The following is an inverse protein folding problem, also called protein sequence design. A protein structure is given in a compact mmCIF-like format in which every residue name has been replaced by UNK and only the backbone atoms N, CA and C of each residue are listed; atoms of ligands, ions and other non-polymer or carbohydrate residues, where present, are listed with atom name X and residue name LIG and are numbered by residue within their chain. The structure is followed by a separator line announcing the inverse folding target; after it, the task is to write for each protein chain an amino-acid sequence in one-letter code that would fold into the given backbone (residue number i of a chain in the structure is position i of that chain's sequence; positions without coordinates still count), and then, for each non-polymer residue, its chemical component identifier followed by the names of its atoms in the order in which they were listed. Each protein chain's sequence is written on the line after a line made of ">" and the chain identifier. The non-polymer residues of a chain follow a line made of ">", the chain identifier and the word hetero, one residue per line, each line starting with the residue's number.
data_IF_107190575517
#
_entry.id   IF_107190575517
#
_cell.length_a   1.000
_cell.length_b   1.000
_cell.length_c   1.000
_cell.angle_alpha   90.00
_cell.angle_beta   90.00
_cell.angle_gamma   90.00
#
_symmetry.space_group_name_H-M   'P 1'
#
loop_
_entity.id
_entity.type
_entity.pdbx_description
1 polymer ?
#
# COMPACT_ATOMS: atom_id res chain seq x y z
N UNK A 1 0.72 23.68 2.12
CA UNK A 1 -0.38 23.03 1.36
C UNK A 1 -0.08 21.42 1.56
N UNK A 2 -0.34 21.12 2.57
CA UNK A 2 -0.59 19.51 2.96
C UNK A 2 -1.38 18.51 2.04
N UNK A 3 -0.94 18.15 0.62
CA UNK A 3 -1.57 17.22 -0.48
C UNK A 3 -1.97 16.12 0.29
N UNK A 4 -2.06 15.61 1.45
CA UNK A 4 -1.92 13.88 1.85
C UNK A 4 -3.10 14.35 2.93
N UNK A 5 -4.02 15.08 2.90
CA UNK A 5 -5.34 15.08 3.25
C UNK A 5 -6.43 14.40 2.76
N UNK A 6 -5.78 13.55 1.60
CA UNK A 6 -7.13 12.30 0.62
C UNK A 6 -6.49 11.42 0.19
N UNK A 7 -6.97 9.97 0.25
CA UNK A 7 -6.91 8.92 0.04
C UNK A 7 -7.23 8.69 -1.19
N UNK A 8 -5.64 8.69 -2.02
CA UNK A 8 -5.61 8.51 -3.96
C UNK A 8 -6.70 7.45 -4.49
N UNK A 9 -7.03 6.20 -3.21
CA UNK A 9 -7.36 5.19 -4.22
C UNK A 9 -9.23 5.54 -3.80
N UNK A 10 -9.57 5.90 -2.28
CA UNK A 10 -11.18 6.39 -2.36
C UNK A 10 -11.73 7.26 -2.00
N UNK A 11 -10.45 7.92 -2.50
CA UNK A 11 -11.17 9.73 -2.11
C UNK A 11 -11.36 10.19 -0.78
N UNK A 12 -11.35 9.44 0.43
CA UNK A 12 -11.56 9.41 1.83
C UNK A 12 -10.72 11.19 2.33
N UNK A 13 -11.33 11.46 3.25
CA UNK A 13 -10.45 11.98 3.96
C UNK A 13 -9.69 11.09 4.98
N UNK A 14 -8.42 11.46 4.84
CA UNK A 14 -7.03 10.84 5.74
C UNK A 14 -5.88 11.61 6.11
N UNK A 15 -5.40 11.76 7.03
CA UNK A 15 -4.22 12.03 7.27
C UNK A 15 -3.23 11.47 7.68
N UNK A 16 -1.85 11.56 6.65
CA UNK A 16 -0.90 10.70 6.51
C UNK A 16 0.35 10.97 8.02
N UNK A 17 0.24 10.78 9.13
CA UNK A 17 0.92 11.46 9.76
C UNK A 17 2.52 11.05 10.20
N UNK A 18 2.83 10.34 8.44
CA UNK A 18 3.93 9.68 8.37
C UNK A 18 4.54 11.00 8.03
N UNK A 19 4.14 12.00 7.04
CA UNK A 19 4.62 13.51 6.77
C UNK A 19 4.80 13.88 8.31
N UNK A 20 4.00 14.05 9.10
CA UNK A 20 3.83 15.27 10.10
C UNK A 20 4.94 15.27 11.34
N UNK A 21 6.20 13.97 10.65
CA UNK A 21 7.25 13.88 12.15
C UNK A 21 6.64 13.37 13.70
N UNK A 22 5.88 13.70 14.02
CA UNK A 22 4.77 13.09 14.94
C UNK A 22 5.27 12.03 15.29
N UNK A 23 6.31 11.48 16.31
CA UNK A 23 7.10 10.43 16.66
C UNK A 23 5.81 9.15 17.07
N UNK A 24 4.39 8.75 16.59
CA UNK A 24 3.67 7.40 16.80
C UNK A 24 3.59 6.56 15.70
N UNK A 25 3.98 4.93 15.72
CA UNK A 25 3.83 4.35 14.70
C UNK A 25 2.20 4.94 13.52
N UNK A 26 2.19 5.25 12.73
CA UNK A 26 1.21 5.79 11.54
C UNK A 26 0.21 4.57 11.67
N UNK A 27 -1.08 4.52 12.03
CA UNK A 27 -2.60 3.47 11.99
C UNK A 27 -1.95 2.73 11.02
N UNK A 28 -1.49 2.76 9.69
CA UNK A 28 -1.08 2.03 8.58
C UNK A 28 -0.03 0.89 8.95
N UNK A 29 0.96 1.34 10.02
CA UNK A 29 1.52 0.00 10.70
C UNK A 29 0.83 -0.81 11.65
N UNK A 30 -0.50 -0.65 12.03
CA UNK A 30 -1.06 -1.25 13.11
C UNK A 30 -1.86 -2.48 11.67
N UNK A 31 -1.43 -2.18 10.47
CA UNK A 31 -2.14 -3.18 9.18
C UNK A 31 -1.15 -4.24 9.35
N UNK A 32 -1.30 -5.48 9.34
CA UNK A 32 -0.33 -6.92 8.97
C UNK A 32 -0.09 -6.79 7.37
N UNK A 33 0.56 -6.09 6.70
CA UNK A 33 0.92 -6.13 5.16
C UNK A 33 2.08 -6.98 5.02
N UNK A 34 2.02 -8.15 4.08
CA UNK A 34 3.18 -9.14 3.81
C UNK A 34 3.98 -8.57 2.86
N UNK A 35 5.07 -9.02 2.30
CA UNK A 35 6.34 -8.00 1.52
C UNK A 35 5.81 -8.17 0.39
N UNK A 36 5.01 -8.94 -0.21
CA UNK A 36 4.54 -8.82 -0.89
C UNK A 36 3.18 -7.53 -1.56
N UNK A 37 2.61 -7.63 -0.48
CA UNK A 37 1.56 -6.04 -0.63
C UNK A 37 2.14 -5.26 -0.35
N UNK A 38 3.40 -5.01 0.60
CA UNK A 38 4.01 -3.56 0.39
C UNK A 38 4.81 -3.28 -0.97
N UNK A 39 5.35 -4.03 -1.46
CA UNK A 39 5.58 -4.04 -3.05
C UNK A 39 4.83 -3.93 -3.77
N UNK A 40 3.51 -4.59 -3.73
CA UNK A 40 2.41 -3.86 -5.02
C UNK A 40 2.12 -2.55 -4.35
N UNK A 41 2.01 -2.07 -3.27
CA UNK A 41 1.33 -0.90 -2.44
C UNK A 41 2.71 0.45 -3.18
N UNK A 42 3.88 -0.04 -2.81
CA UNK A 42 4.94 0.76 -3.54
C UNK A 42 5.00 0.69 -4.76
N UNK A 43 4.97 0.23 -5.60
CA UNK A 43 4.65 0.30 -6.86
C UNK A 43 3.33 0.72 -7.60
N UNK A 44 2.48 0.91 -6.96
CA UNK A 44 0.78 1.34 -7.41
C UNK A 44 0.61 2.60 -6.90
N UNK A 45 1.40 2.98 -5.41
CA UNK A 45 0.80 4.03 -5.27
C UNK A 45 2.13 4.75 -4.54
N UNK A 46 2.61 6.20 -4.87
CA UNK A 46 3.24 6.81 -4.63
C UNK A 46 3.68 7.83 -3.11
N UNK A 47 2.07 7.71 -2.87
CA UNK A 47 1.24 8.60 -1.44
C UNK A 47 0.92 7.55 -0.34
N UNK A 48 0.39 8.24 0.64
CA UNK A 48 -0.17 7.17 2.09
C UNK A 48 -1.71 6.80 1.39
N UNK A 49 -1.78 5.70 1.71
CA UNK A 49 -3.30 5.13 1.65
C UNK A 49 -4.26 4.97 3.28
N UNK A 50 -5.37 5.29 3.24
CA UNK A 50 -6.21 5.21 4.29
C UNK A 50 -6.13 3.88 5.43
N UNK A 51 -6.32 3.42 6.67
CA UNK A 51 -6.57 2.40 6.97
C UNK A 51 -7.46 1.35 6.10
N UNK A 52 -8.73 2.22 5.74
CA UNK A 52 -9.29 1.41 5.19
C UNK A 52 -9.13 0.46 3.88
N UNK A 53 -8.60 0.92 3.12
CA UNK A 53 -7.51 0.97 1.64
C UNK A 53 -6.82 -0.14 1.67
N UNK A 54 -6.05 0.07 2.77
CA UNK A 54 -4.98 -0.73 3.55
C UNK A 54 -5.28 -2.33 3.80
N UNK A 55 -6.42 -2.24 4.62
CA UNK A 55 -7.35 -3.40 5.21
C UNK A 55 -7.57 -4.10 3.87
N UNK A 56 -8.31 -3.55 2.65
CA UNK A 56 -8.69 -4.61 1.46
C UNK A 56 -7.71 -4.54 0.59
N UNK A 57 -6.54 -4.21 1.04
CA UNK A 57 -5.20 -4.37 -0.02
C UNK A 57 -5.11 -5.71 0.82
N UNK A 58 -4.85 -5.85 1.83
CA UNK A 58 -4.33 -6.54 2.37
C UNK A 58 -5.54 -8.00 2.58
N UNK A 59 -6.72 -8.01 3.28
CA UNK A 59 -7.66 -8.74 2.39
C UNK A 59 -7.22 -9.38 1.16
N UNK A 60 -7.32 -8.66 0.00
CA UNK A 60 -7.30 -9.01 -1.22
C UNK A 60 -5.87 -10.00 -1.54
N UNK A 61 -5.07 -9.47 -0.94
CA UNK A 61 -3.54 -11.01 -1.15
C UNK A 61 -4.00 -11.68 0.02
N UNK A 62 -4.67 -11.69 0.40
CA UNK A 62 -4.80 -12.97 1.62
C UNK A 62 -5.56 -13.78 1.06
N UNK A 63 -6.81 -13.31 0.26
CA UNK A 63 -7.43 -14.59 -0.63
C UNK A 63 -7.10 -14.70 -1.75
N UNK A 64 -6.12 -14.52 -2.37
CA UNK A 64 -5.71 -14.85 -3.36
C UNK A 64 -3.82 -15.10 -3.44
N UNK A 65 -3.34 -15.72 -2.77
CA UNK A 65 -1.65 -16.25 -2.71
C UNK A 65 -0.99 -16.13 -3.81
N UNK A 66 -1.83 -16.56 -4.57
CA UNK A 66 -1.53 -17.25 -6.16
C UNK A 66 -0.84 -15.92 -7.10
N UNK A 67 -0.79 -14.64 -6.55
CA UNK A 67 -0.42 -13.30 -7.96
C UNK A 67 0.68 -12.76 -7.57
N UNK A 68 1.19 -12.97 -6.49
CA UNK A 68 2.47 -12.26 -5.69
C UNK A 68 4.23 -13.05 -6.71
N UNK A 69 3.96 -13.97 -7.02
CA UNK A 69 5.31 -14.63 -7.42
C UNK A 69 5.11 -14.88 -9.26
N UNK A 70 4.93 -13.88 -10.06
CA UNK A 70 5.58 -14.00 -11.67
C UNK A 70 6.23 -12.45 -11.74
N UNK A 71 7.74 -13.12 -11.51
CA UNK A 71 8.67 -12.57 -11.85
C UNK A 71 8.07 -12.52 -13.75
N UNK A 72 8.47 -11.23 -14.52
CA UNK A 72 8.29 -11.70 -15.97
C UNK A 72 9.77 -12.43 -16.28
N UNK A 73 9.32 -12.97 -16.68
CA UNK A 73 10.66 -14.36 -17.39
C UNK A 73 11.09 -13.95 -18.53
N UNK A 74 12.84 -13.08 -18.63
CA UNK A 74 13.23 -12.27 -19.25
C UNK A 74 12.80 -12.99 -20.57
N UNK A 75 11.71 -12.93 -21.87
CA UNK A 75 11.89 -13.60 -23.08
C UNK A 75 13.04 -13.79 -23.88
N UNK A 76 14.24 -14.71 -23.71
CA UNK A 76 15.46 -15.11 -24.16
C UNK A 76 14.83 -14.95 -25.58
N UNK A 77 15.53 -13.90 -26.10
CA UNK A 77 15.81 -13.89 -27.92
C UNK A 77 16.49 -15.01 -28.44
N UNK A 78 16.53 -15.79 -28.94
CA UNK A 78 17.30 -16.47 -30.34
C UNK A 78 18.38 -15.75 -31.07
#
# INVERSE_FOLDING_TARGET
>A
MDTNSLCPRCGGAFMCEAETALQAPCACFAVQLSDAARALLRERYTTCLCVACLRAVQAALEAAPDQAVTPPTPSRMA
#
